data_IF_853082413097
#
_entry.id   IF_853082413097
#
_cell.length_a   1.000
_cell.length_b   1.000
_cell.length_c   1.000
_cell.angle_alpha   90.00
_cell.angle_beta   90.00
_cell.angle_gamma   90.00
#
_symmetry.space_group_name_H-M   'P 1'
#
loop_
_entity.id
_entity.type
_entity.pdbx_description
1 polymer ?
#
# COMPACT_ATOMS: atom_id res chain seq x y z
N UNK A 1 -7.84 -19.97 -14.62
CA UNK A 1 -8.18 -19.18 -13.85
C UNK A 1 -9.25 -19.04 -12.59
N UNK A 2 -10.16 -19.86 -12.47
CA UNK A 2 -11.28 -20.52 -11.19
C UNK A 2 -10.28 -20.78 -10.28
N UNK A 3 -8.89 -21.59 -10.18
CA UNK A 3 -8.60 -21.51 -9.08
C UNK A 3 -7.69 -20.86 -8.35
N UNK A 4 -7.12 -19.67 -9.08
CA UNK A 4 -6.90 -18.09 -8.72
C UNK A 4 -7.79 -17.95 -7.80
N UNK A 5 -9.05 -17.16 -8.61
CA UNK A 5 -10.02 -16.75 -8.26
C UNK A 5 -10.09 -17.32 -6.45
N UNK A 6 -10.51 -18.65 -6.45
CA UNK A 6 -11.22 -19.29 -4.85
C UNK A 6 -10.11 -18.32 -4.43
N UNK A 7 -8.88 -19.22 -3.90
CA UNK A 7 -7.77 -18.61 -3.34
C UNK A 7 -7.66 -17.01 -2.89
N UNK A 8 -7.86 -16.26 -3.89
CA UNK A 8 -7.66 -14.95 -3.84
C UNK A 8 -9.27 -14.65 -2.56
N UNK A 9 -10.12 -15.25 -2.90
CA UNK A 9 -11.39 -15.26 -1.97
C UNK A 9 -11.19 -15.48 -0.64
N UNK A 10 -10.41 -16.71 -0.16
CA UNK A 10 -10.58 -16.90 0.95
C UNK A 10 -9.22 -16.07 1.84
N UNK A 11 -8.29 -15.55 1.03
CA UNK A 11 -7.00 -14.58 1.17
C UNK A 11 -7.59 -13.31 1.66
N UNK A 12 -8.26 -12.94 1.22
CA UNK A 12 -9.83 -11.71 1.11
C UNK A 12 -10.39 -11.98 2.42
N UNK A 13 -10.73 -13.10 2.48
CA UNK A 13 -11.43 -12.68 3.93
C UNK A 13 -10.88 -13.26 5.16
N UNK A 14 -9.45 -13.50 4.93
CA UNK A 14 -8.67 -13.88 5.83
C UNK A 14 -8.03 -12.09 6.36
N UNK A 15 -7.90 -11.48 5.60
CA UNK A 15 -7.62 -9.88 5.21
C UNK A 15 -7.93 -9.15 5.92
N UNK A 16 -10.09 -9.52 5.51
CA UNK A 16 -10.38 -8.56 6.45
C UNK A 16 -10.85 -9.18 7.99
N UNK A 17 -10.55 -10.45 8.44
CA UNK A 17 -10.89 -10.67 9.66
C UNK A 17 -9.77 -10.07 10.06
N UNK A 18 -8.06 -10.10 10.24
CA UNK A 18 -6.96 -10.46 10.48
C UNK A 18 -7.02 -8.55 10.87
N UNK A 19 -7.58 -7.51 9.90
CA UNK A 19 -7.97 -6.15 10.56
C UNK A 19 -8.94 -5.90 11.58
N UNK A 20 -10.27 -7.22 11.31
CA UNK A 20 -11.00 -7.01 12.34
C UNK A 20 -10.13 -7.19 13.51
N UNK A 21 -9.59 -8.15 13.36
CA UNK A 21 -9.01 -8.66 15.11
C UNK A 21 -8.15 -7.22 15.36
N UNK A 22 -7.06 -6.49 14.55
CA UNK A 22 -6.18 -5.71 14.96
C UNK A 22 -7.19 -4.28 15.41
N UNK A 23 -8.60 -3.86 15.01
CA UNK A 23 -9.13 -3.40 15.06
C UNK A 23 -9.94 -3.48 16.46
N UNK A 24 -10.14 -4.49 16.86
CA UNK A 24 -11.02 -4.95 18.04
C UNK A 24 -9.81 -4.66 19.27
N UNK A 25 -8.91 -5.71 19.17
CA UNK A 25 -7.92 -5.31 19.89
C UNK A 25 -7.22 -4.09 20.57
N UNK A 26 -7.06 -2.74 19.59
CA UNK A 26 -6.50 -1.83 19.48
C UNK A 26 -7.66 -0.87 20.70
N UNK A 27 -8.99 -1.47 20.11
CA UNK A 27 -10.16 -0.80 21.15
C UNK A 27 -10.39 -0.50 22.17
N UNK A 28 -10.12 -2.46 22.18
CA UNK A 28 -9.89 -2.51 23.81
C UNK A 28 -8.91 -1.85 24.65
N UNK A 29 -7.48 -1.87 23.97
CA UNK A 29 -6.49 -1.30 24.39
C UNK A 29 -6.96 0.00 24.97
N UNK A 30 -7.16 0.94 23.83
CA UNK A 30 -7.18 2.47 23.83
C UNK A 30 -8.43 2.99 24.98
N UNK A 31 -9.75 1.71 25.13
CA UNK A 31 -10.77 1.76 26.64
C UNK A 31 -9.80 1.43 27.18
N UNK A 32 -9.23 0.24 27.89
CA UNK A 32 -8.66 -0.13 29.31
C UNK A 32 -7.69 0.82 29.65
N UNK A 33 -6.71 1.23 29.05
CA UNK A 33 -5.59 2.04 29.03
C UNK A 33 -6.43 3.68 29.03
N UNK A 34 -7.10 3.83 28.79
CA UNK A 34 -7.50 5.29 28.60
C UNK A 34 -6.97 5.82 27.33
N UNK A 35 -7.05 7.28 27.35
CA UNK A 35 -6.22 8.21 26.16
C UNK A 35 -5.13 8.35 26.71
N UNK A 36 -4.17 8.25 25.67
CA UNK A 36 -2.37 9.06 26.49
C UNK A 36 -2.62 10.19 26.60
N UNK A 37 -1.51 10.64 27.64
CA UNK A 37 -1.12 11.50 28.38
C UNK A 37 -1.39 12.84 27.73
N UNK A 38 -1.85 14.39 28.01
CA UNK A 38 -2.07 15.71 27.49
C UNK A 38 -0.80 15.69 26.20
N UNK A 39 0.75 14.84 27.19
CA UNK A 39 1.88 15.36 26.09
C UNK A 39 1.89 14.75 25.04
N UNK A 40 1.62 13.20 25.08
CA UNK A 40 1.44 12.77 23.87
C UNK A 40 0.88 12.66 22.65
N UNK A 41 -0.52 13.36 22.91
CA UNK A 41 -1.81 13.80 22.49
C UNK A 41 -1.30 15.17 21.28
N UNK A 42 -0.36 16.26 22.26
CA UNK A 42 -0.04 17.45 21.67
C UNK A 42 1.12 16.73 20.91
N UNK A 43 2.14 16.16 21.13
CA UNK A 43 2.80 15.51 19.98
C UNK A 43 2.22 14.96 19.00
N UNK A 44 1.16 14.27 18.76
CA UNK A 44 0.52 13.77 17.26
C UNK A 44 -0.39 15.06 17.05
N UNK A 45 -0.64 15.87 17.75
CA UNK A 45 -1.94 16.75 17.08
C UNK A 45 -0.67 18.54 16.71
N UNK A 46 0.62 18.38 17.41
CA UNK A 46 1.19 19.42 17.81
C UNK A 46 2.32 20.10 16.29
N UNK A 47 2.79 18.63 15.98
CA UNK A 47 3.76 18.15 15.04
C UNK A 47 3.54 18.42 13.91
N UNK A 48 3.42 19.61 12.97
CA UNK A 48 3.63 19.39 11.96
C UNK A 48 5.21 19.47 11.54
N UNK A 49 5.83 18.31 11.68
CA UNK A 49 7.31 18.16 11.54
C UNK A 49 7.45 17.88 9.84
N UNK A 50 8.19 18.62 9.12
CA UNK A 50 8.26 18.38 7.70
C UNK A 50 8.96 16.71 7.78
N UNK A 51 10.26 16.79 8.57
CA UNK A 51 10.83 15.29 8.65
C UNK A 51 10.03 14.48 8.72
N UNK A 52 9.53 14.44 10.01
CA UNK A 52 8.16 13.03 10.35
C UNK A 52 7.42 12.92 8.80
N UNK A 53 7.06 13.94 8.58
CA UNK A 53 6.00 13.37 7.20
C UNK A 53 6.65 13.25 6.37
N UNK A 54 8.04 13.49 5.74
CA UNK A 54 8.91 12.79 4.92
C UNK A 54 8.84 11.57 4.97
N UNK A 55 9.32 11.52 5.94
CA UNK A 55 9.42 9.71 6.35
C UNK A 55 8.37 8.88 6.04
N UNK A 56 6.91 9.28 6.49
CA UNK A 56 5.69 8.53 6.07
C UNK A 56 5.36 8.56 5.17
N UNK A 57 5.76 9.37 3.78
CA UNK A 57 5.38 9.55 3.00
C UNK A 57 5.68 8.69 1.89
N UNK A 58 7.16 8.25 1.79
CA UNK A 58 7.40 7.19 0.91
C UNK A 58 5.96 5.81 1.27
N UNK A 59 6.30 5.25 2.27
CA UNK A 59 5.23 4.53 2.46
C UNK A 59 3.89 4.19 2.45
N UNK A 60 3.36 5.53 2.85
CA UNK A 60 2.04 5.99 2.26
C UNK A 60 1.63 5.86 0.91
N UNK A 61 2.75 6.82 0.16
CA UNK A 61 2.27 6.73 -1.74
C UNK A 61 2.24 5.09 -1.76
N UNK A 62 3.22 3.96 -1.46
CA UNK A 62 3.65 2.71 -1.68
C UNK A 62 2.31 2.13 -1.62
N UNK A 63 1.64 2.30 -0.17
CA UNK A 63 0.27 1.82 -0.07
C UNK A 63 -0.89 2.01 -0.74
N UNK A 64 -0.50 3.42 -1.36
CA UNK A 64 -1.80 3.50 -2.21
C UNK A 64 -1.70 3.10 -3.74
N UNK A 65 -0.66 2.80 -4.30
CA UNK A 65 -0.12 2.43 -5.91
C UNK A 65 -0.96 1.53 -6.04
N UNK A 66 -1.69 1.68 -6.73
CA UNK A 66 -2.59 0.82 -7.39
C UNK A 66 -3.06 0.92 -8.63
N UNK A 67 -2.25 1.97 -9.27
CA UNK A 67 -2.95 2.29 -10.41
C UNK A 67 -2.83 1.82 -11.30
N UNK A 68 -1.64 0.83 -11.62
CA UNK A 68 -1.23 -0.45 -12.80
C UNK A 68 -2.17 -1.07 -12.89
N UNK A 69 -2.99 -1.53 -11.84
CA UNK A 69 -4.09 -2.96 -11.77
C UNK A 69 -5.25 -1.92 -11.94
N UNK A 70 -5.71 -0.98 -12.06
CA UNK A 70 -7.16 -0.24 -12.54
C UNK A 70 -7.50 -0.86 -13.78
N UNK A 71 -6.86 -1.00 -14.73
CA UNK A 71 -6.88 -1.39 -16.00
C UNK A 71 -7.26 -3.04 -16.11
N UNK A 72 -6.74 -3.78 -15.37
CA UNK A 72 -7.17 -5.11 -15.63
C UNK A 72 -8.12 -5.39 -14.12
N UNK A 73 -8.46 -4.36 -13.46
CA UNK A 73 -10.30 -4.44 -12.87
C UNK A 73 -11.26 -4.08 -13.39
N UNK A 74 -10.93 -3.39 -14.57
CA UNK A 74 -12.06 -2.31 -15.42
C UNK A 74 -12.37 -3.36 -16.46
N UNK A 75 -11.14 -3.99 -16.94
CA UNK A 75 -11.76 -4.88 -17.85
C UNK A 75 -12.74 -6.05 -18.13
N UNK A 76 -12.99 -6.87 -16.52
CA UNK A 76 -13.89 -7.90 -16.66
C UNK A 76 -15.07 -6.80 -16.36
N UNK A 77 -15.46 -5.82 -16.23
CA UNK A 77 -16.80 -4.83 -15.90
C UNK A 77 -18.09 -5.13 -17.78
N UNK A 78 -18.96 -6.11 -17.53
CA UNK A 78 -20.42 -5.62 -18.20
C UNK A 78 -20.36 -4.52 -18.97
N UNK A 79 -20.30 -3.67 -17.71
CA UNK A 79 -21.05 -2.49 -17.79
C UNK A 79 -19.72 -1.15 -17.59
N UNK A 80 -19.60 -0.32 -18.72
CA UNK A 80 -18.29 0.78 -18.49
C UNK A 80 -19.36 2.30 -17.77
N UNK A 81 -20.24 1.96 -17.61
CA UNK A 81 -21.24 3.02 -16.67
C UNK A 81 -20.42 3.57 -15.62
N UNK A 82 -19.90 2.58 -14.55
CA UNK A 82 -19.32 2.46 -13.07
C UNK A 82 -18.20 2.27 -13.22
N UNK A 83 -17.46 2.74 -14.75
CA UNK A 83 -15.34 2.57 -14.56
C UNK A 83 -15.17 3.47 -13.46
N UNK A 84 -15.35 4.42 -13.05
CA UNK A 84 -15.14 5.62 -11.83
C UNK A 84 -15.69 5.14 -10.59
N UNK A 85 -16.73 4.70 -10.29
CA UNK A 85 -17.14 5.01 -8.51
C UNK A 85 -16.85 3.64 -8.26
N UNK A 86 -15.91 2.19 -9.28
CA UNK A 86 -15.60 1.07 -8.41
C UNK A 86 -14.21 1.49 -7.84
N UNK A 87 -12.99 2.02 -8.12
CA UNK A 87 -11.92 2.08 -8.37
C UNK A 87 -11.99 3.41 -6.99
N UNK A 88 -13.07 4.66 -7.02
CA UNK A 88 -12.90 5.83 -6.31
C UNK A 88 -13.63 5.12 -4.90
N UNK A 89 -14.56 3.90 -4.87
CA UNK A 89 -14.85 3.28 -3.58
C UNK A 89 -14.02 2.67 -3.02
N UNK A 90 -13.44 1.24 -4.11
CA UNK A 90 -12.08 0.51 -2.80
C UNK A 90 -10.77 1.82 -2.61
N UNK A 91 -10.47 3.00 -3.16
CA UNK A 91 -9.96 3.37 -2.21
C UNK A 91 -10.09 4.32 -1.20
N UNK A 92 -11.51 4.73 -1.33
CA UNK A 92 -12.22 5.35 -0.28
C UNK A 92 -12.21 4.70 0.85
N UNK A 93 -12.31 3.61 0.86
CA UNK A 93 -12.49 2.38 1.92
C UNK A 93 -11.24 1.75 2.36
N UNK A 94 -10.47 1.52 2.02
CA UNK A 94 -8.73 1.87 1.78
C UNK A 94 -8.07 2.86 2.62
N UNK A 95 -8.54 4.19 2.01
CA UNK A 95 -8.32 5.35 2.98
C UNK A 95 -8.96 5.40 4.41
N UNK A 96 -9.92 5.64 4.70
CA UNK A 96 -10.95 5.05 5.64
C UNK A 96 -10.15 4.18 7.01
N UNK A 97 -9.93 2.84 5.81
CA UNK A 97 -9.15 1.30 7.13
C UNK A 97 -7.43 1.91 6.98
N UNK A 98 -7.04 2.36 6.43
CA UNK A 98 -5.43 3.13 7.05
C UNK A 98 -5.76 4.30 8.01
N UNK A 99 -6.71 5.41 7.91
CA UNK A 99 -7.11 6.23 8.85
C UNK A 99 -6.76 5.39 10.31
N UNK A 100 -8.33 4.97 10.23
CA UNK A 100 -8.55 3.96 11.28
C UNK A 100 -7.26 3.50 11.98
N UNK A 101 -6.58 2.76 11.23
CA UNK A 101 -6.03 1.99 12.01
C UNK A 101 -4.50 3.15 12.35
N UNK A 102 -4.33 3.80 11.82
CA UNK A 102 -3.13 4.71 12.07
C UNK A 102 -3.42 5.63 13.18
N UNK A 103 -4.56 6.36 13.75
CA UNK A 103 -5.43 6.94 14.37
C UNK A 103 -5.39 5.76 16.08
N UNK A 104 -5.80 4.89 15.42
CA UNK A 104 -6.08 3.79 17.14
C UNK A 104 -4.57 3.11 17.26
N UNK A 105 -3.85 2.89 16.28
CA UNK A 105 -2.52 2.76 16.47
C UNK A 105 -1.78 3.51 17.29
N UNK A 106 -1.70 5.21 16.52
CA UNK A 106 -0.87 6.01 17.82
C UNK A 106 -1.38 6.38 18.97
N UNK A 107 -2.92 5.95 19.27
CA UNK A 107 -3.28 6.51 20.58
C UNK A 107 -3.51 5.08 21.04
N UNK A 108 -2.95 3.71 20.79
CA UNK A 108 -2.46 2.60 21.90
C UNK A 108 -1.18 2.68 22.12
N UNK A 109 -0.37 2.82 21.35
CA UNK A 109 1.16 2.66 21.25
C UNK A 109 1.78 4.02 21.23
N UNK A 110 2.53 4.32 22.38
CA UNK A 110 4.06 5.73 22.41
C UNK A 110 4.55 5.07 21.43
N UNK A 111 5.47 4.08 21.15
CA UNK A 111 6.04 3.45 20.02
C UNK A 111 5.81 2.33 19.09
N UNK A 112 5.66 2.82 17.68
CA UNK A 112 4.71 2.18 17.05
C UNK A 112 6.12 1.25 16.24
N UNK A 113 6.10 0.12 15.73
CA UNK A 113 7.27 -0.62 15.00
C UNK A 113 6.80 -0.15 13.17
N UNK A 114 8.07 -0.80 12.94
CA UNK A 114 7.71 -0.18 11.22
C UNK A 114 6.96 -0.84 10.25
N UNK A 115 6.59 -1.93 10.82
CA UNK A 115 5.56 -3.19 10.69
C UNK A 115 4.53 -2.78 11.61
N UNK A 116 3.48 -2.15 11.58
CA UNK A 116 2.12 -2.68 12.22
C UNK A 116 1.52 -3.84 13.19
N UNK A 117 2.07 -4.74 12.30
CA UNK A 117 1.70 -6.15 12.62
C UNK A 117 2.56 -6.83 13.94
N UNK A 118 3.69 -6.04 13.99
CA UNK A 118 5.29 -6.41 15.26
C UNK A 118 4.51 -5.94 16.26
N UNK A 119 3.56 -5.09 16.69
CA UNK A 119 3.44 -4.63 17.91
C UNK A 119 2.55 -5.79 18.85
N UNK A 120 1.92 -6.89 17.60
CA UNK A 120 1.37 -8.17 18.60
C UNK A 120 2.39 -9.22 18.94
N UNK A 121 3.16 -8.72 18.52
CA UNK A 121 4.50 -10.30 18.89
C UNK A 121 4.15 -10.23 20.22
N UNK A 122 3.72 -9.08 21.41
CA UNK A 122 3.86 -9.12 22.86
C UNK A 122 2.70 -9.17 23.28
N UNK A 123 1.51 -9.63 22.19
CA UNK A 123 0.24 -9.69 22.81
C UNK A 123 0.09 -10.54 24.18
N UNK A 124 -0.36 -10.15 24.74
CA UNK A 124 -1.00 -11.00 26.33
C UNK A 124 -2.16 -11.47 26.62
N UNK A 125 -2.86 -10.49 25.99
CA UNK A 125 -4.22 -10.71 26.13
C UNK A 125 -4.76 -10.44 27.18
N UNK A 126 -4.33 -9.53 28.45
CA UNK A 126 -4.28 -9.11 29.74
C UNK A 126 -4.39 -7.33 29.89
N UNK A 127 -5.09 -6.78 30.71
CA UNK A 127 -5.36 -5.83 30.58
C UNK A 127 -5.55 -5.22 29.27
N UNK A 128 -4.99 -3.99 29.18
CA UNK A 128 -5.34 -3.35 27.58
C UNK A 128 -4.92 -4.54 25.85
N UNK A 129 -4.60 -5.38 26.71
CA UNK A 129 -3.97 -7.28 25.84
C UNK A 129 -2.09 -6.99 25.91
N UNK A 130 -1.85 -6.32 26.46
CA UNK A 130 0.04 -6.32 26.45
C UNK A 130 0.17 -5.75 27.68
N UNK A 131 -0.57 -5.81 28.72
CA UNK A 131 -0.06 -6.16 30.09
C UNK A 131 0.47 -7.39 31.03
N UNK A 132 1.31 -7.31 31.57
CA UNK A 132 1.66 -8.59 32.21
C UNK A 132 0.57 -9.02 33.28
N UNK A 133 0.22 -10.64 32.62
CA UNK A 133 -0.63 -11.29 33.63
C UNK A 133 -0.75 -11.61 34.89
N UNK A 134 -0.90 -10.80 36.01
CA UNK A 134 -0.73 -11.19 37.61
C UNK A 134 -1.56 -12.30 37.91
N UNK A 135 -2.57 -12.79 37.33
CA UNK A 135 -3.87 -13.35 37.71
C UNK A 135 -3.60 -15.10 37.72
N UNK A 136 -2.31 -15.31 36.61
CA UNK A 136 -1.93 -16.61 36.61
C UNK A 136 -1.78 -17.71 37.91
N UNK A 137 -1.48 -17.31 39.22
CA UNK A 137 -1.46 -18.00 39.69
C UNK A 137 -2.65 -18.35 40.99
N UNK A 138 -3.40 -17.53 40.40
CA UNK A 138 -5.32 -17.71 41.69
C UNK A 138 -6.11 -18.58 40.61
N UNK A 139 -6.05 -18.32 39.21
CA UNK A 139 -6.51 -19.59 38.20
C UNK A 139 -5.88 -19.97 36.93
N UNK A 140 -5.62 -21.26 36.96
CA UNK A 140 -4.30 -22.15 36.37
C UNK A 140 -5.20 -22.47 34.89
N UNK A 141 -6.58 -22.80 34.93
CA UNK A 141 -7.65 -22.82 34.28
C UNK A 141 -7.45 -22.04 33.39
N UNK A 142 -7.83 -20.61 33.74
CA UNK A 142 -8.35 -19.21 32.47
C UNK A 142 -6.93 -19.22 31.98
N UNK A 143 -5.78 -19.27 32.78
CA UNK A 143 -4.74 -18.94 32.18
C UNK A 143 -3.80 -19.82 31.28
N UNK A 144 -4.21 -20.77 31.20
CA UNK A 144 -4.22 -21.80 29.87
C UNK A 144 -4.71 -21.28 28.63
N UNK A 145 -6.19 -21.50 28.50
CA UNK A 145 -7.25 -20.88 27.78
C UNK A 145 -6.41 -19.47 27.00
N UNK A 146 -5.94 -18.48 28.42
CA UNK A 146 -5.80 -17.33 27.65
C UNK A 146 -4.34 -17.15 27.30
N UNK A 147 -3.40 -17.96 27.41
CA UNK A 147 -2.51 -18.15 26.80
C UNK A 147 -2.17 -18.92 25.11
N UNK A 148 -3.42 -19.98 25.23
CA UNK A 148 -3.59 -20.36 23.74
C UNK A 148 -4.16 -19.27 23.39
N UNK A 149 -4.96 -18.30 23.33
CA UNK A 149 -5.76 -17.47 22.96
C UNK A 149 -5.05 -16.29 22.17
N UNK A 150 -3.87 -15.71 23.07
CA UNK A 150 -2.86 -14.95 22.93
C UNK A 150 -2.00 -15.25 22.42
N UNK A 151 -1.61 -16.54 21.84
CA UNK A 151 -0.69 -17.12 20.64
C UNK A 151 -1.36 -17.13 19.24
N UNK A 152 -2.55 -18.03 19.44
CA UNK A 152 -3.26 -18.18 18.25
C UNK A 152 -3.54 -16.17 17.61
N UNK A 153 -4.08 -15.20 18.36
CA UNK A 153 -3.91 -14.67 18.02
C UNK A 153 -2.78 -13.29 17.61
N UNK A 154 -1.94 -13.46 18.50
CA UNK A 154 -0.44 -13.31 17.35
C UNK A 154 0.04 -13.88 16.23
N UNK A 155 0.09 -15.40 16.18
CA UNK A 155 0.11 -16.22 15.09
C UNK A 155 -1.08 -15.40 13.92
N UNK A 156 -1.71 -15.76 14.43
CA UNK A 156 -3.01 -14.90 12.72
C UNK A 156 -2.43 -13.12 12.69
N UNK A 157 -2.36 -12.72 13.19
CA UNK A 157 -2.20 -11.24 13.10
C UNK A 157 -0.76 -11.39 12.63
N UNK A 158 0.34 -12.35 12.81
CA UNK A 158 1.72 -12.06 12.27
C UNK A 158 1.66 -12.42 10.94
N UNK A 159 1.21 -13.60 10.63
CA UNK A 159 0.60 -13.81 9.31
C UNK A 159 0.02 -13.29 8.24
N UNK A 160 -0.51 -11.93 8.41
CA UNK A 160 -1.13 -10.97 8.05
C UNK A 160 -0.18 -10.36 6.53
N UNK A 161 1.12 -10.29 6.77
CA UNK A 161 1.76 -9.78 6.03
C UNK A 161 2.35 -10.66 5.08
N UNK A 162 2.36 -11.89 5.99
CA UNK A 162 2.84 -12.80 5.11
C UNK A 162 1.74 -13.32 4.07
N UNK A 163 0.69 -13.84 4.27
CA UNK A 163 -0.16 -13.62 3.03
C UNK A 163 -0.95 -12.61 2.43
N UNK A 164 -0.70 -12.15 2.58
CA UNK A 164 -0.65 -10.40 2.04
C UNK A 164 0.10 -10.14 0.89
N UNK A 165 1.48 -10.57 1.11
CA UNK A 165 2.32 -10.62 0.02
C UNK A 165 2.66 -11.84 -0.72
N UNK A 166 2.55 -13.15 -0.40
CA UNK A 166 2.24 -14.45 -1.15
C UNK A 166 0.84 -14.50 -1.74
N UNK A 167 0.14 -13.17 -1.47
CA UNK A 167 -1.41 -13.50 -2.96
C UNK A 167 -0.82 -12.05 -3.45
N UNK A 168 -0.03 -11.15 -3.57
CA UNK A 168 0.25 -9.59 -4.42
C UNK A 168 1.63 -10.37 -5.19
N UNK A 169 2.47 -10.74 -4.62
CA UNK A 169 3.91 -10.77 -5.46
C UNK A 169 3.92 -11.46 -6.36
N UNK A 170 2.91 -12.62 -6.77
CA UNK A 170 2.51 -13.65 -7.85
C UNK A 170 1.93 -12.20 -9.46
N UNK A 171 1.27 -11.57 -8.63
CA UNK A 171 0.61 -10.92 -9.81
C UNK A 171 0.76 -10.00 -10.15
N UNK A 172 1.93 -9.20 -9.13
CA UNK A 172 2.70 -8.30 -9.75
C UNK A 172 3.51 -8.70 -10.48
N UNK A 173 4.32 -9.34 -10.53
CA UNK A 173 5.69 -10.25 -11.17
C UNK A 173 4.98 -10.82 -12.53
N UNK A 174 3.21 -11.25 -12.63
CA UNK A 174 2.91 -11.66 -13.91
C UNK A 174 2.89 -10.06 -14.91
N UNK A 175 1.91 -9.27 -14.15
CA UNK A 175 1.91 -7.98 -15.02
C UNK A 175 2.98 -7.55 -15.02
N UNK A 176 4.31 -7.30 -14.43
CA UNK A 176 5.54 -6.88 -14.84
C UNK A 176 5.81 -7.44 -16.24
N UNK A 177 5.86 -8.97 -15.89
CA UNK A 177 6.37 -9.86 -17.00
C UNK A 177 5.52 -9.77 -18.50
N UNK A 178 4.22 -9.28 -18.01
CA UNK A 178 3.71 -8.98 -19.23
C UNK A 178 3.80 -8.03 -19.81
N UNK A 179 3.89 -7.12 -19.11
CA UNK A 179 4.14 -5.33 -19.78
C UNK A 179 5.86 -5.69 -20.35
N UNK A 180 6.60 -6.22 -19.76
CA UNK A 180 7.86 -6.19 -20.85
C UNK A 180 7.60 -7.32 -21.92
N UNK A 181 7.23 -7.99 -22.04
CA UNK A 181 6.62 -8.75 -22.88
C UNK A 181 6.14 -7.82 -24.25
N UNK A 182 5.48 -7.28 -23.73
CA UNK A 182 4.81 -6.35 -25.17
C UNK A 182 5.91 -5.24 -25.26
N UNK A 183 6.85 -4.98 -24.67
CA UNK A 183 7.86 -3.94 -25.01
C UNK A 183 9.25 -4.03 -25.62
N UNK A 184 9.22 -5.72 -25.77
CA UNK A 184 10.52 -6.59 -26.37
C UNK A 184 10.60 -6.18 -27.67
N UNK A 185 11.36 -5.57 -28.36
CA UNK A 185 11.84 -5.06 -29.88
C UNK A 185 11.01 -6.42 -30.99
N UNK A 186 10.26 -6.02 -31.86
CA UNK A 186 10.31 -7.14 -33.16
C UNK A 186 11.50 -7.83 -33.02
N UNK A 187 12.49 -7.18 -33.71
CA UNK A 187 13.86 -7.66 -33.65
C UNK A 187 14.06 -9.33 -32.81
N UNK A 188 13.96 -8.56 -31.74
CA UNK A 188 14.07 -9.96 -30.74
C UNK A 188 12.98 -10.74 -30.70
N UNK A 189 11.68 -10.82 -30.95
CA UNK A 189 10.58 -11.44 -31.07
C UNK A 189 10.77 -12.45 -31.86
N UNK A 190 11.33 -11.86 -33.46
CA UNK A 190 11.48 -13.25 -34.46
C UNK A 190 13.28 -14.13 -34.34
N UNK A 191 13.61 -13.49 -32.87
CA UNK A 191 14.72 -14.78 -32.95
C UNK A 191 14.27 -15.66 -31.70
N UNK A 192 13.62 -15.75 -30.92
CA UNK A 192 13.13 -16.58 -29.91
C UNK A 192 11.62 -17.03 -30.10
N UNK A 193 11.75 -18.08 -29.90
CA UNK A 193 9.88 -19.16 -29.75
C UNK A 193 9.35 -17.65 -28.40
N UNK A 194 8.20 -17.36 -28.82
CA UNK A 194 7.46 -16.55 -27.81
C UNK A 194 6.93 -16.89 -26.36
N UNK A 195 6.94 -18.56 -26.48
CA UNK A 195 7.02 -19.26 -24.91
C UNK A 195 8.04 -19.28 -23.97
N UNK A 196 9.70 -19.26 -24.67
CA UNK A 196 10.52 -19.35 -24.29
C UNK A 196 11.19 -18.36 -23.56
N UNK A 197 10.70 -16.56 -24.65
CA UNK A 197 11.34 -15.43 -24.19
C UNK A 197 9.84 -14.99 -22.97
N UNK A 198 8.86 -15.61 -22.88
CA UNK A 198 7.88 -15.08 -21.96
C UNK A 198 8.69 -15.52 -20.89
N UNK A 199 8.79 -16.79 -20.63
CA UNK A 199 9.54 -17.82 -19.85
C UNK A 199 10.62 -17.07 -18.86
N UNK A 200 11.28 -16.26 -19.79
CA UNK A 200 12.87 -15.70 -19.47
C UNK A 200 12.24 -14.66 -18.57
N UNK A 201 11.72 -13.87 -19.59
CA UNK A 201 11.12 -12.53 -18.95
C UNK A 201 10.60 -12.68 -17.24
N UNK A 202 9.55 -13.82 -17.13
CA UNK A 202 9.05 -14.15 -16.02
C UNK A 202 10.52 -14.53 -15.06
N UNK A 203 10.97 -14.99 -14.96
CA UNK A 203 12.31 -15.79 -14.14
C UNK A 203 13.14 -14.44 -13.97
N UNK A 204 13.09 -13.33 -14.98
CA UNK A 204 13.85 -11.86 -14.70
C UNK A 204 13.21 -11.33 -13.64
N UNK A 205 11.80 -11.64 -13.97
CA UNK A 205 10.63 -10.55 -13.04
C UNK A 205 11.02 -11.15 -11.15
N UNK A 206 10.95 -12.49 -11.31
CA UNK A 206 10.68 -12.90 -9.71
C UNK A 206 11.88 -13.19 -9.05
N UNK A 207 12.81 -13.66 -9.78
CA UNK A 207 14.37 -13.69 -8.73
C UNK A 207 14.80 -12.73 -8.51
N UNK A 208 15.24 -11.58 -9.18
CA UNK A 208 15.48 -10.08 -8.81
C UNK A 208 14.97 -9.88 -7.08
N UNK A 209 13.83 -9.05 -7.44
CA UNK A 209 13.10 -8.97 -5.86
C UNK A 209 13.56 -9.83 -4.72
N UNK A 210 13.43 -11.28 -5.09
CA UNK A 210 13.72 -12.37 -3.76
C UNK A 210 14.98 -12.23 -3.10
N UNK A 211 16.11 -12.03 -4.10
CA UNK A 211 17.50 -12.30 -4.02
C UNK A 211 17.60 -10.94 -3.42
N UNK A 212 17.26 -9.33 -3.73
CA UNK A 212 16.77 -8.19 -2.96
C UNK A 212 16.86 -8.32 -1.38
N UNK A 213 15.56 -9.18 -1.22
CA UNK A 213 15.24 -9.23 -0.01
C UNK A 213 16.01 -10.42 1.11
N UNK A 214 16.42 -11.12 0.48
CA UNK A 214 17.05 -11.71 1.40
C UNK A 214 18.69 -10.95 1.84
N UNK A 215 18.88 -9.58 0.97
CA UNK A 215 19.91 -8.76 1.47
C UNK A 215 19.84 -7.29 2.16
N UNK A 216 18.67 -6.93 1.70
CA UNK A 216 18.53 -5.76 2.31
C UNK A 216 17.11 -6.36 3.87
N UNK A 217 17.27 -5.94 4.78
CA UNK A 217 16.69 -6.39 6.04
C UNK A 217 16.09 -4.59 6.70
N UNK A 218 16.34 -3.61 6.15
CA UNK A 218 15.70 -2.37 6.27
C UNK A 218 14.40 -2.02 5.64
N UNK A 219 13.50 -2.73 5.97
CA UNK A 219 11.68 -2.67 5.24
C UNK A 219 11.45 -1.09 4.78
N UNK A 220 11.36 -0.23 5.60
CA UNK A 220 11.32 1.11 5.46
C UNK A 220 12.25 2.20 4.88
N UNK A 221 13.17 2.10 4.43
CA UNK A 221 13.62 2.53 3.56
C UNK A 221 13.65 2.02 2.03
N UNK A 222 13.56 0.46 2.04
CA UNK A 222 12.95 0.00 0.56
C UNK A 222 11.27 0.74 0.67
N UNK A 223 10.63 0.63 1.61
CA UNK A 223 9.16 1.39 1.23
C UNK A 223 9.03 2.93 1.17
N UNK A 224 10.06 3.52 1.40
CA UNK A 224 10.25 4.99 0.88
C UNK A 224 10.85 5.14 -0.20
N UNK A 225 12.12 4.49 -0.90
CA UNK A 225 12.45 4.26 -2.09
C UNK A 225 11.26 4.10 -3.08
N UNK A 226 10.72 2.94 -2.79
CA UNK A 226 9.37 2.29 -3.55
C UNK A 226 8.31 3.77 -3.66
N UNK A 227 8.22 4.37 -2.25
CA UNK A 227 6.89 5.13 -2.64
C UNK A 227 7.28 6.20 -3.38
N UNK A 228 8.95 6.64 -3.35
CA UNK A 228 9.46 7.98 -4.34
C UNK A 228 9.20 7.71 -5.76
N UNK A 229 9.32 6.43 -6.25
CA UNK A 229 9.34 6.01 -7.50
C UNK A 229 7.41 5.81 -7.82
N UNK A 230 6.92 5.23 -6.83
CA UNK A 230 5.36 5.24 -6.91
C UNK A 230 4.53 6.58 -7.31
N UNK A 231 4.99 7.57 -6.58
CA UNK A 231 4.81 8.96 -6.85
C UNK A 231 4.87 9.34 -7.51
N UNK A 232 6.09 9.03 -7.88
CA UNK A 232 6.13 9.45 -10.02
C UNK A 232 5.35 8.77 -10.52
N UNK A 233 5.22 7.90 -10.86
CA UNK A 233 4.67 6.71 -11.97
C UNK A 233 2.68 7.40 -11.48
N UNK A 234 2.70 8.01 -10.33
CA UNK A 234 1.37 7.76 -10.03
C UNK A 234 0.84 9.16 -10.25
N UNK A 235 1.66 10.40 -10.36
CA UNK A 235 1.23 11.45 -10.64
C UNK A 235 2.21 12.29 -11.64
N UNK A 236 3.00 12.06 -11.57
CA UNK A 236 4.06 13.21 -12.24
C UNK A 236 4.15 12.72 -13.75
N UNK A 237 4.09 10.96 -13.94
CA UNK A 237 4.18 10.89 -15.09
C UNK A 237 2.11 11.06 -15.73
N UNK A 238 1.26 10.73 -15.34
CA UNK A 238 -0.08 11.02 -15.84
C UNK A 238 0.15 12.60 -15.78
N UNK A 239 0.22 13.47 -15.52
CA UNK A 239 -0.02 14.78 -15.65
C UNK A 239 1.12 15.09 -16.73
N UNK A 240 2.20 14.94 -16.95
CA UNK A 240 3.30 14.71 -18.22
C UNK A 240 2.30 13.89 -19.34
N UNK A 241 1.77 12.98 -19.48
CA UNK A 241 0.92 12.64 -20.68
C UNK A 241 -0.17 13.14 -21.12
N UNK A 242 -0.65 13.78 -19.77
CA UNK A 242 -2.23 14.47 -19.84
C UNK A 242 -1.59 15.50 -20.84
N UNK A 243 -0.69 16.72 -20.57
CA UNK A 243 -0.37 17.72 -20.92
C UNK A 243 0.39 17.84 -22.15
N UNK A 244 1.13 16.35 -22.86
CA UNK A 244 1.27 16.03 -24.27
C UNK A 244 0.17 15.33 -25.13
N UNK A 245 -1.29 14.81 -23.83
CA UNK A 245 -2.46 14.90 -25.17
C UNK A 245 -2.92 15.70 -25.15
N UNK A 246 -3.28 16.84 -24.09
CA UNK A 246 -3.77 18.27 -24.72
C UNK A 246 -3.08 18.98 -25.90
N UNK A 247 -2.00 18.96 -25.97
CA UNK A 247 -0.89 19.93 -26.82
C UNK A 247 -1.69 18.78 -28.14
N UNK A 248 -1.31 17.50 -28.14
CA UNK A 248 -1.41 17.09 -29.58
C UNK A 248 -2.91 16.91 -30.07
N UNK A 249 -3.83 16.97 -29.19
CA UNK A 249 -5.14 16.76 -29.66
C UNK A 249 -6.06 18.12 -30.06
N UNK A 250 -5.51 18.95 -29.26
CA UNK A 250 -5.79 20.68 -29.87
C UNK A 250 -5.20 21.14 -31.24
N UNK A 251 -3.65 20.56 -31.40
CA UNK A 251 -2.68 20.73 -32.51
C UNK A 251 -3.57 19.83 -33.53
N UNK A 252 -3.72 18.45 -33.74
CA UNK A 252 -4.56 17.62 -34.89
C UNK A 252 -6.05 17.90 -34.94
N UNK A 253 -6.82 17.72 -33.77
CA UNK A 253 -8.41 18.30 -33.94
C UNK A 253 -8.76 19.02 -33.57
N UNK A 254 -8.32 20.73 -33.13
CA UNK A 254 -8.74 21.77 -32.95
C UNK A 254 -8.74 22.04 -31.89
N UNK A 255 -9.48 23.45 -31.50
CA UNK A 255 -9.41 24.03 -30.06
C UNK A 255 -10.57 22.85 -29.01
N UNK A 256 -10.19 23.01 -27.78
CA UNK A 256 -11.43 21.60 -26.84
C UNK A 256 -11.49 20.76 -27.21
N UNK A 257 -10.93 19.80 -28.00
CA UNK A 257 -10.54 18.71 -28.73
C UNK A 257 -10.11 17.76 -27.52
N UNK A 258 -9.48 17.79 -26.61
CA UNK A 258 -8.90 17.71 -25.16
C UNK A 258 -10.02 17.28 -24.37
N UNK A 259 -11.45 17.79 -24.59
CA UNK A 259 -12.16 17.13 -23.22
C UNK A 259 -12.84 15.89 -23.56
N UNK A 260 -12.94 15.07 -22.88
CA UNK A 260 -13.82 14.05 -23.02
C UNK A 260 -14.88 13.75 -22.19
N UNK A 261 -16.03 12.90 -21.86
CA UNK A 261 -16.98 12.67 -21.24
C UNK A 261 -16.39 12.26 -20.04
N UNK A 262 -15.14 12.12 -19.99
CA UNK A 262 -14.09 11.43 -18.58
C UNK A 262 -13.39 12.82 -17.86
N UNK A 263 -13.43 13.85 -18.84
CA UNK A 263 -12.45 15.07 -17.85
C UNK A 263 -13.38 15.22 -16.64
N UNK A 264 -12.14 15.16 -15.57
CA UNK A 264 -12.58 16.18 -14.16
C UNK A 264 -13.19 17.35 -14.39
N UNK A 265 -13.61 17.87 -15.24
CA UNK A 265 -14.00 19.84 -15.28
C UNK A 265 -12.75 20.40 -14.95
N UNK A 266 -12.62 20.94 -14.03
CA UNK A 266 -11.54 21.80 -13.24
C UNK A 266 -10.14 21.29 -13.26
N UNK A 267 -10.04 20.16 -12.83
CA UNK A 267 -9.03 19.31 -12.13
C UNK A 267 -8.39 18.92 -13.55
N UNK A 268 -8.98 18.87 -14.69
CA UNK A 268 -8.30 18.27 -16.32
C UNK A 268 -8.27 19.83 -17.21
N UNK A 269 -8.37 20.98 -16.43
CA UNK A 269 -7.43 22.03 -17.05
C UNK A 269 -6.51 22.53 -17.14
N UNK A 270 -5.89 22.39 -18.39
CA UNK A 270 -4.46 22.84 -18.40
C UNK A 270 -3.63 23.23 -17.54
N UNK A 271 -4.09 24.46 -17.07
CA UNK A 271 -3.31 25.25 -15.54
C UNK A 271 -3.23 24.79 -14.51
N UNK A 272 -4.14 23.73 -14.14
CA UNK A 272 -3.88 23.03 -12.79
C UNK A 272 -3.48 21.48 -13.17
N UNK A 273 -3.63 20.95 -14.25
CA UNK A 273 -2.23 19.73 -14.34
C UNK A 273 -0.90 20.30 -14.64
N UNK A 274 -0.21 21.66 -15.18
CA UNK A 274 0.72 22.37 -15.13
C UNK A 274 1.12 22.12 -13.60
N UNK A 275 0.36 23.15 -12.61
CA UNK A 275 0.51 23.29 -11.35
C UNK A 275 1.02 21.65 -10.58
N UNK A 276 -0.35 20.44 -10.96
CA UNK A 276 -0.05 19.45 -10.12
C UNK A 276 1.24 18.89 -10.66
N UNK A 277 1.99 19.02 -11.76
CA UNK A 277 2.76 18.65 -12.13
C UNK A 277 4.46 19.39 -11.62
N UNK A 278 4.08 20.89 -11.80
CA UNK A 278 5.35 21.51 -11.04
C UNK A 278 5.68 21.05 -9.38
N UNK A 279 4.00 20.73 -8.47
CA UNK A 279 3.94 20.15 -7.32
C UNK A 279 4.90 18.84 -7.07
N UNK A 280 4.48 18.12 -7.87
CA UNK A 280 4.86 16.78 -8.03
C UNK A 280 6.37 16.97 -8.15
N UNK A 281 7.01 17.28 -8.67
CA UNK A 281 8.77 17.75 -9.24
C UNK A 281 9.14 17.98 -7.36
N UNK A 282 8.79 19.16 -6.75
CA UNK A 282 8.91 19.29 -5.53
C UNK A 282 8.50 18.23 -4.25
N UNK A 283 7.87 17.55 -4.53
CA UNK A 283 7.08 16.73 -3.46
C UNK A 283 8.51 15.89 -4.05
N UNK A 284 8.28 14.93 -4.67
CA UNK A 284 10.18 14.31 -5.38
C UNK A 284 10.72 14.47 -4.69
N UNK A 285 11.59 15.75 -4.97
CA UNK A 285 12.96 16.34 -4.74
C UNK A 285 12.88 16.35 -3.07
N UNK A 286 11.90 17.14 -2.54
CA UNK A 286 11.78 16.77 -0.63
C UNK A 286 11.91 15.74 -0.66
N UNK A 287 11.27 14.41 -0.43
CA UNK A 287 11.03 13.29 -0.34
C UNK A 287 12.17 12.64 -0.89
N UNK A 288 13.25 13.18 -2.13
CA UNK A 288 14.27 12.08 -2.11
C UNK A 288 15.23 12.82 -1.09
N UNK A 289 15.59 13.44 -1.12
CA UNK A 289 17.00 14.66 0.17
C UNK A 289 16.43 14.48 1.53
N UNK A 290 15.33 14.08 1.52
CA UNK A 290 15.08 13.19 3.29
C UNK A 290 15.17 11.74 3.32
N UNK A 291 15.29 11.20 2.35
CA UNK A 291 15.55 9.88 1.87
C UNK A 291 16.79 9.20 1.97
N UNK A 292 17.55 10.14 1.50
CA UNK A 292 19.42 9.79 0.97
C UNK A 292 19.83 9.74 2.49
N UNK A 293 19.98 10.56 3.19
CA UNK A 293 21.21 10.66 4.33
C UNK A 293 20.78 9.16 5.42
N UNK A 294 19.26 8.24 5.23
CA UNK A 294 18.80 6.74 5.32
C UNK A 294 19.63 5.67 4.37
N UNK A 295 20.28 5.98 3.54
CA UNK A 295 20.60 4.83 2.64
C UNK A 295 22.33 5.09 2.91
N UNK A 296 23.10 6.22 2.79
CA UNK A 296 24.27 6.45 2.86
C UNK A 296 24.80 5.69 4.21
#
# INVERSE_FOLDING_TARGET
>A
MSEQATVQKYLTLYRVLALGAMFATLAVKVNEDGLPAIEHRARLIGAWNLTEFAKGFGPCMFAINCHYNIPNVIQPLRSKANVRAVPQLALGVALVLYLFLGILGALAFDDISPMVSLNWANYTACGGGWDLCIDDAAAPYYAGARKIYAHSMRLFILLFPVFNIISTYPMICLTLADNLTLAVPEIVRLRFSHTMMTNIIRICCVLPPIALAAVFKKLDVIFSIAGIFGFTLQLTMPCYLNLLTIDYCEETFGKGSSITPFSLGFLSCRSVVQALFLLSFVIVGVAFVNVLPHIM
#
